data_IF_096995356722
#
_entry.id   IF_096995356722
#
_cell.length_a   1.000
_cell.length_b   1.000
_cell.length_c   1.000
_cell.angle_alpha   90.00
_cell.angle_beta   90.00
_cell.angle_gamma   90.00
#
_symmetry.space_group_name_H-M   'P 1'
#
loop_
_entity.id
_entity.type
_entity.pdbx_description
1 polymer ?
#
# COMPACT_ATOMS: atom_id res chain seq x y z
N UNK A 1 13.20 -32.55 8.26
CA UNK A 1 13.62 -30.67 8.01
C UNK A 1 14.87 -30.99 6.90
N UNK A 2 14.45 -30.57 5.75
CA UNK A 2 15.61 -30.16 4.75
C UNK A 2 16.16 -29.02 5.36
N UNK A 3 17.66 -29.32 5.56
CA UNK A 3 18.14 -27.82 5.80
C UNK A 3 18.79 -27.17 4.78
N UNK A 4 18.49 -26.03 4.82
CA UNK A 4 18.98 -25.46 3.84
C UNK A 4 20.39 -24.46 4.11
N UNK A 5 21.39 -25.09 3.21
CA UNK A 5 23.12 -25.26 3.72
C UNK A 5 23.36 -25.83 5.22
N UNK A 6 23.22 -27.78 5.01
CA UNK A 6 23.81 -28.21 6.09
C UNK A 6 25.37 -28.37 6.25
N UNK A 7 26.05 -27.57 5.68
CA UNK A 7 27.46 -27.60 5.84
C UNK A 7 28.00 -26.07 6.35
N UNK A 8 27.33 -24.93 6.55
CA UNK A 8 27.72 -23.92 6.80
C UNK A 8 27.82 -23.51 8.46
N UNK A 9 28.93 -22.21 8.67
CA UNK A 9 28.79 -22.14 10.07
C UNK A 9 27.92 -20.70 9.78
N UNK A 10 26.74 -20.54 10.96
CA UNK A 10 25.98 -19.44 10.90
C UNK A 10 27.08 -18.19 11.39
N UNK A 11 26.88 -17.20 10.72
CA UNK A 11 27.78 -15.86 11.22
C UNK A 11 27.08 -14.91 11.59
N UNK A 12 26.05 -14.61 11.58
CA UNK A 12 25.50 -13.41 11.83
C UNK A 12 23.93 -13.00 10.65
N UNK A 13 22.80 -12.81 12.18
CA UNK A 13 21.77 -11.99 11.58
C UNK A 13 21.85 -10.27 11.05
N UNK A 14 21.49 -10.29 10.10
CA UNK A 14 21.20 -9.02 9.85
C UNK A 14 19.84 -8.30 9.80
N UNK A 15 19.50 -7.30 11.10
CA UNK A 15 18.22 -6.83 11.09
C UNK A 15 17.84 -5.26 10.54
N UNK A 16 16.92 -5.01 9.78
CA UNK A 16 16.67 -4.26 8.79
C UNK A 16 15.24 -3.29 9.13
N UNK A 17 15.05 -2.32 9.40
CA UNK A 17 14.29 -1.22 9.92
C UNK A 17 14.31 -0.43 9.40
N UNK A 18 13.03 0.27 9.44
CA UNK A 18 13.15 2.41 9.58
C UNK A 18 13.09 2.66 10.88
N UNK A 19 13.45 3.91 11.38
CA UNK A 19 13.42 5.22 11.91
C UNK A 19 13.41 6.48 11.73
N UNK A 20 12.24 7.42 12.21
CA UNK A 20 12.29 8.38 11.87
C UNK A 20 12.94 9.74 13.12
N UNK A 21 13.37 9.27 14.14
CA UNK A 21 13.53 9.71 15.38
C UNK A 21 15.18 8.95 16.73
N UNK A 22 15.56 7.86 15.92
CA UNK A 22 16.23 6.79 16.21
C UNK A 22 15.77 5.43 16.72
N UNK A 23 16.90 4.91 17.17
CA UNK A 23 16.27 3.24 17.58
C UNK A 23 15.11 3.32 18.79
N UNK A 24 13.93 2.46 18.61
CA UNK A 24 12.77 2.37 19.29
C UNK A 24 13.21 1.79 20.45
N UNK A 25 12.75 1.53 21.93
CA UNK A 25 13.04 0.04 22.72
C UNK A 25 13.15 -1.05 22.82
N UNK A 26 12.92 -1.20 21.33
CA UNK A 26 12.59 -2.71 20.60
C UNK A 26 14.13 -2.77 19.84
N UNK A 27 14.09 -1.77 19.20
CA UNK A 27 15.42 -1.59 18.45
C UNK A 27 16.95 -2.08 19.22
N UNK A 28 16.70 -1.35 20.75
CA UNK A 28 17.68 -1.41 21.59
C UNK A 28 17.59 -2.86 22.43
N UNK A 29 16.56 -3.64 22.45
CA UNK A 29 16.75 -5.09 22.89
C UNK A 29 17.51 -5.70 21.66
N UNK A 30 16.86 -5.49 20.31
CA UNK A 30 17.79 -6.32 19.39
C UNK A 30 19.36 -5.94 19.08
N UNK A 31 19.60 -4.99 19.69
CA UNK A 31 21.31 -4.84 19.29
C UNK A 31 21.91 -5.38 20.49
N UNK A 32 21.19 -5.60 21.86
CA UNK A 32 21.91 -6.09 22.93
C UNK A 32 21.78 -7.64 22.53
N UNK A 33 21.36 -8.91 21.31
CA UNK A 33 21.17 -9.95 21.45
C UNK A 33 22.74 -9.94 20.45
N UNK A 34 23.10 -11.68 20.71
CA UNK A 34 24.25 -12.04 20.38
C UNK A 34 23.84 -12.55 18.63
N UNK A 35 25.06 -11.77 18.10
CA UNK A 35 24.87 -12.72 16.51
C UNK A 35 24.06 -11.51 16.12
N UNK A 36 22.87 -10.49 16.27
CA UNK A 36 22.67 -9.84 15.55
C UNK A 36 22.93 -8.34 15.51
N UNK A 37 23.09 -7.95 13.99
CA UNK A 37 23.45 -6.29 13.82
C UNK A 37 22.15 -5.60 13.11
N UNK A 38 21.43 -4.56 13.96
CA UNK A 38 20.23 -3.73 13.72
C UNK A 38 20.96 -2.53 12.10
N UNK A 39 20.48 -2.86 11.31
CA UNK A 39 20.45 -1.50 10.17
C UNK A 39 19.08 -0.97 10.20
N UNK A 40 19.64 0.28 10.42
CA UNK A 40 18.11 1.16 10.27
C UNK A 40 18.43 2.16 9.30
N UNK A 41 17.38 2.45 8.89
CA UNK A 41 17.32 3.31 7.38
C UNK A 41 16.39 4.16 8.14
N UNK A 42 15.75 4.97 7.03
CA UNK A 42 15.05 5.97 7.25
C UNK A 42 13.94 6.47 7.34
N UNK A 43 12.76 7.07 7.98
CA UNK A 43 11.51 7.11 7.33
C UNK A 43 11.16 8.71 7.67
N UNK A 44 10.36 8.68 6.54
CA UNK A 44 10.09 10.24 6.16
C UNK A 44 8.89 10.41 7.40
N UNK A 45 8.67 11.53 7.21
CA UNK A 45 7.22 12.51 7.49
C UNK A 45 5.46 11.59 7.13
N UNK A 46 5.90 11.18 6.14
CA UNK A 46 4.69 10.43 5.93
C UNK A 46 4.43 9.38 5.79
N UNK A 47 5.49 7.99 6.48
CA UNK A 47 5.33 6.88 7.12
C UNK A 47 6.33 6.03 5.84
N UNK A 48 6.88 6.96 4.94
CA UNK A 48 7.53 5.43 3.92
C UNK A 48 8.65 5.75 4.40
N UNK A 49 9.12 4.05 4.53
CA UNK A 49 10.62 3.63 4.83
C UNK A 49 11.48 3.84 3.63
N UNK A 50 12.51 4.17 3.77
CA UNK A 50 13.61 4.93 2.56
C UNK A 50 15.06 4.38 3.21
N UNK A 51 15.35 3.40 1.63
CA UNK A 51 17.19 2.86 1.90
C UNK A 51 17.27 1.81 2.47
N UNK A 52 15.96 1.39 3.18
CA UNK A 52 16.03 -0.31 4.30
C UNK A 52 16.86 -1.31 3.01
N UNK A 53 15.83 -1.08 1.78
CA UNK A 53 16.47 -2.09 0.15
C UNK A 53 17.54 -1.84 0.40
N UNK A 54 18.17 -0.78 -0.05
CA UNK A 54 20.25 -0.85 -0.49
C UNK A 54 20.49 -0.81 0.51
N UNK A 55 20.25 -1.08 2.07
CA UNK A 55 21.13 -1.25 2.92
C UNK A 55 21.23 -2.98 2.83
N UNK A 56 20.31 -3.46 2.64
CA UNK A 56 20.20 -5.15 2.59
C UNK A 56 20.84 -5.21 1.36
N UNK A 57 21.11 -4.80 0.45
CA UNK A 57 21.64 -5.01 -1.17
C UNK A 57 22.93 -4.63 -0.68
N UNK A 58 23.63 -3.49 -0.24
CA UNK A 58 25.16 -2.84 -0.47
C UNK A 58 25.25 -4.63 0.94
N UNK A 59 24.66 -4.36 1.59
CA UNK A 59 25.64 -5.16 2.86
C UNK A 59 25.58 -6.57 2.50
N UNK A 60 24.65 -7.31 1.72
CA UNK A 60 24.68 -8.71 1.11
C UNK A 60 25.89 -9.04 0.35
N UNK A 61 25.91 -7.71 -0.97
CA UNK A 61 27.28 -7.56 -2.10
C UNK A 61 28.18 -8.00 -1.56
N UNK A 62 28.43 -6.62 0.17
CA UNK A 62 29.60 -6.95 0.73
C UNK A 62 30.24 -7.97 1.21
N UNK A 63 29.22 -8.38 1.69
CA UNK A 63 29.63 -9.97 2.05
C UNK A 63 30.54 -10.97 1.18
N UNK A 64 29.48 -11.10 0.21
CA UNK A 64 29.49 -11.88 -1.12
C UNK A 64 30.73 -11.51 -1.72
N UNK A 65 31.11 -10.17 -1.94
CA UNK A 65 32.58 -9.74 -2.70
C UNK A 65 33.46 -10.02 -1.64
N UNK A 66 33.00 -10.46 -0.78
CA UNK A 66 34.87 -10.38 0.63
C UNK A 66 34.44 -11.91 0.77
N UNK A 67 33.63 -12.71 -0.03
CA UNK A 67 33.73 -13.98 0.43
C UNK A 67 33.55 -14.34 1.80
N UNK A 68 33.13 -13.68 2.46
CA UNK A 68 32.84 -13.87 4.05
C UNK A 68 31.39 -14.82 3.85
N UNK A 69 30.63 -14.92 3.17
CA UNK A 69 29.50 -15.69 2.71
C UNK A 69 29.28 -16.77 1.82
N UNK A 70 28.94 -17.80 2.11
CA UNK A 70 28.46 -19.46 0.86
C UNK A 70 27.38 -18.83 -0.05
N UNK A 71 26.56 -18.76 1.28
CA UNK A 71 24.60 -19.08 1.62
C UNK A 71 24.35 -17.73 2.30
N UNK A 72 23.40 -17.13 1.29
CA UNK A 72 22.34 -16.11 2.44
C UNK A 72 20.88 -16.66 2.53
N UNK A 73 20.62 -16.43 3.51
CA UNK A 73 18.83 -16.43 3.71
C UNK A 73 18.56 -15.40 3.59
N UNK A 74 17.42 -14.50 3.09
CA UNK A 74 17.05 -14.05 2.57
C UNK A 74 15.48 -13.98 3.28
N UNK A 75 14.98 -13.14 4.57
CA UNK A 75 13.61 -12.98 4.61
C UNK A 75 12.74 -11.98 3.88
N UNK A 76 12.47 -11.97 2.93
CA UNK A 76 11.78 -10.49 2.35
C UNK A 76 10.84 -11.24 0.92
N UNK A 77 9.94 -10.67 0.49
CA UNK A 77 8.60 -10.23 -0.34
C UNK A 77 9.53 -9.30 -1.01
N UNK A 78 10.08 -8.31 -1.24
CA UNK A 78 10.41 -7.44 -1.70
C UNK A 78 10.50 -7.30 -3.50
N UNK A 79 10.37 -7.39 -4.34
CA UNK A 79 11.11 -7.20 -5.70
C UNK A 79 12.53 -6.18 -6.12
N UNK A 80 12.59 -4.88 -5.32
CA UNK A 80 13.69 -4.75 -5.26
C UNK A 80 15.31 -5.22 -4.66
N UNK A 81 14.55 -5.83 -3.78
CA UNK A 81 16.09 -6.70 -3.16
C UNK A 81 16.76 -7.72 -4.55
N UNK A 82 15.50 -8.20 -5.82
CA UNK A 82 16.45 -9.28 -6.90
C UNK A 82 17.47 -8.84 -7.45
N UNK A 83 18.02 -7.52 -7.51
CA UNK A 83 19.38 -6.58 -8.18
C UNK A 83 20.53 -6.98 -7.22
N UNK A 84 20.05 -7.22 -6.16
CA UNK A 84 21.05 -7.74 -4.76
C UNK A 84 21.48 -9.20 -4.91
N UNK A 85 20.66 -10.18 -5.58
CA UNK A 85 19.93 -11.50 -5.11
C UNK A 85 21.73 -12.04 -6.60
N UNK A 86 21.34 -10.85 -7.46
CA UNK A 86 22.08 -11.48 -8.76
C UNK A 86 23.32 -11.02 -8.90
N UNK A 87 23.85 -9.75 -7.69
CA UNK A 87 24.86 -9.29 -7.94
C UNK A 87 25.41 -10.45 -6.92
N UNK A 88 24.91 -10.72 -5.68
CA UNK A 88 25.62 -11.58 -4.77
C UNK A 88 25.81 -13.36 -5.40
N UNK A 89 25.10 -13.59 -6.25
CA UNK A 89 25.66 -15.07 -6.86
C UNK A 89 26.58 -14.89 -8.11
N UNK A 90 26.22 -13.78 -8.85
CA UNK A 90 27.59 -13.42 -9.32
C UNK A 90 29.31 -13.48 -8.60
N UNK A 91 29.36 -13.46 -7.65
CA UNK A 91 30.46 -13.52 -6.41
C UNK A 91 30.10 -15.57 -5.88
N UNK A 92 28.97 -15.77 -6.60
CA UNK A 92 29.16 -17.33 -6.13
C UNK A 92 28.57 -17.80 -4.96
N UNK A 93 27.80 -16.74 -4.59
CA UNK A 93 27.24 -17.01 -3.35
C UNK A 93 25.80 -17.35 -3.38
N UNK A 94 25.03 -18.87 -3.00
CA UNK A 94 23.46 -19.12 -2.35
C UNK A 94 23.00 -18.44 -1.73
N UNK A 95 21.67 -18.26 -2.70
CA UNK A 95 20.65 -16.99 -2.05
C UNK A 95 19.25 -17.80 -1.81
N UNK A 96 18.99 -18.15 -0.56
CA UNK A 96 17.66 -18.65 -0.55
C UNK A 96 16.61 -17.81 0.51
N UNK A 97 15.23 -17.87 -0.20
CA UNK A 97 14.43 -17.01 0.30
C UNK A 97 13.60 -17.94 1.38
N UNK A 98 13.23 -17.22 2.41
CA UNK A 98 12.08 -17.74 3.36
C UNK A 98 11.11 -16.54 3.35
N UNK A 99 9.82 -17.50 2.87
CA UNK A 99 8.34 -16.65 3.21
C UNK A 99 7.95 -17.08 4.35
N UNK A 100 6.84 -16.64 5.03
CA UNK A 100 5.99 -16.24 6.13
C UNK A 100 4.57 -17.08 5.66
N UNK A 101 4.07 -17.64 5.89
CA UNK A 101 2.27 -18.41 5.46
C UNK A 101 1.50 -16.65 5.94
N UNK A 102 0.75 -16.11 5.06
CA UNK A 102 0.42 -16.83 3.75
C UNK A 102 1.53 -16.29 2.70
N UNK A 103 2.99 -16.67 2.02
CA UNK A 103 3.98 -16.01 1.85
C UNK A 103 2.97 -15.68 0.28
N UNK A 104 2.52 -16.42 -0.44
CA UNK A 104 1.89 -16.23 -2.01
C UNK A 104 1.49 -14.90 -2.35
N UNK A 105 1.04 -13.96 -1.34
CA UNK A 105 0.65 -12.54 -1.73
C UNK A 105 1.58 -11.59 -1.52
N UNK A 106 2.55 -11.88 -0.48
CA UNK A 106 3.47 -10.77 0.09
C UNK A 106 4.59 -10.60 -0.78
N UNK A 107 4.67 -12.05 -1.21
CA UNK A 107 6.43 -12.37 -2.52
C UNK A 107 6.14 -12.16 -3.66
N UNK A 108 7.26 -10.74 -4.59
CA UNK A 108 7.45 -11.41 -5.44
C UNK A 108 7.91 -12.04 -6.35
N UNK A 109 7.20 -12.98 -7.43
CA UNK A 109 7.59 -13.59 -8.39
C UNK A 109 8.72 -13.71 -9.00
N UNK A 110 9.30 -13.11 -9.65
CA UNK A 110 10.21 -12.92 -9.89
C UNK A 110 11.52 -12.96 -9.25
N UNK A 111 11.24 -12.26 -7.77
CA UNK A 111 12.33 -12.74 -6.88
C UNK A 111 12.42 -14.03 -6.25
N UNK A 112 11.44 -14.45 -6.80
CA UNK A 112 11.54 -16.13 -6.30
C UNK A 112 11.94 -17.10 -7.25
N UNK A 113 11.87 -16.62 -8.60
CA UNK A 113 12.37 -17.01 -9.94
C UNK A 113 14.04 -16.78 -9.82
N UNK A 114 14.76 -15.95 -9.24
CA UNK A 114 16.24 -15.43 -8.70
C UNK A 114 16.78 -16.28 -8.10
N UNK A 115 16.12 -16.50 -6.69
CA UNK A 115 16.58 -17.69 -5.98
C UNK A 115 16.64 -19.19 -6.02
N UNK A 116 18.18 -19.35 -5.69
CA UNK A 116 18.05 -20.81 -5.71
C UNK A 116 17.41 -21.50 -5.16
N UNK A 117 16.88 -21.46 -3.75
CA UNK A 117 15.87 -22.12 -3.21
C UNK A 117 14.40 -21.44 -2.80
N UNK A 118 13.46 -21.69 -2.52
CA UNK A 118 12.16 -20.62 -1.68
C UNK A 118 12.46 -21.70 -0.71
N UNK A 119 11.62 -21.23 0.40
CA UNK A 119 10.81 -22.32 1.44
C UNK A 119 9.61 -21.03 2.20
N UNK A 120 8.37 -21.85 2.37
CA UNK A 120 8.05 -21.05 3.06
C UNK A 120 7.64 -21.68 5.08
N UNK A 121 7.54 -20.70 5.43
CA UNK A 121 7.15 -21.38 7.24
C UNK A 121 5.98 -21.30 6.99
N UNK A 122 5.33 -22.64 7.68
CA UNK A 122 4.20 -22.95 7.96
C UNK A 122 4.07 -22.71 9.33
N UNK A 123 2.79 -22.16 9.75
CA UNK A 123 1.84 -21.50 11.26
C UNK A 123 2.31 -22.70 11.97
N UNK A 124 2.20 -23.94 11.88
CA UNK A 124 2.65 -24.74 12.66
C UNK A 124 4.32 -24.30 13.14
N UNK A 125 4.74 -24.48 12.32
CA UNK A 125 6.50 -24.24 12.57
C UNK A 125 7.13 -22.37 13.42
N UNK A 126 6.10 -21.68 13.10
CA UNK A 126 5.88 -20.61 13.73
C UNK A 126 5.72 -20.63 15.08
N UNK A 127 4.35 -21.03 15.54
CA UNK A 127 3.47 -21.52 16.82
C UNK A 127 4.43 -22.15 17.51
N UNK A 128 5.29 -23.02 17.72
CA UNK A 128 6.60 -23.61 17.91
C UNK A 128 7.69 -22.69 18.66
N UNK A 129 7.80 -21.49 18.03
CA UNK A 129 8.57 -20.65 18.70
C UNK A 129 8.03 -18.61 18.61
N UNK A 130 7.14 -18.48 18.28
CA UNK A 130 6.24 -17.47 17.98
C UNK A 130 5.12 -17.59 18.88
N UNK A 131 4.68 -16.46 19.92
CA UNK A 131 3.59 -16.74 20.27
C UNK A 131 2.79 -14.92 20.19
N UNK A 132 1.83 -14.55 20.05
CA UNK A 132 1.02 -13.49 19.28
C UNK A 132 1.28 -12.86 20.76
N UNK A 133 1.80 -11.41 20.65
CA UNK A 133 1.13 -10.34 22.25
C UNK A 133 -0.04 -9.97 21.63
N UNK A 134 -0.43 -10.47 22.94
CA UNK A 134 -1.97 -10.34 22.99
C UNK A 134 -2.09 -8.95 23.59
N UNK A 135 -1.31 -7.99 23.79
CA UNK A 135 -1.48 -6.21 23.61
C UNK A 135 -1.55 -5.81 22.74
N UNK A 136 -0.91 -6.32 21.47
CA UNK A 136 -0.93 -5.60 19.83
C UNK A 136 -2.06 -6.01 19.01
N UNK A 137 -2.52 -7.14 19.25
CA UNK A 137 -3.80 -7.39 18.85
C UNK A 137 -4.74 -6.14 18.71
N UNK A 138 -5.06 -5.84 20.32
CA UNK A 138 -6.21 -4.59 20.57
C UNK A 138 -5.54 -3.79 20.24
N UNK A 139 -4.71 -3.40 19.69
CA UNK A 139 -4.16 -1.88 19.22
C UNK A 139 -4.24 -2.27 17.55
N UNK A 140 -4.02 -3.05 16.75
CA UNK A 140 -4.14 -3.17 15.24
C UNK A 140 -5.82 -3.10 15.11
N UNK A 141 -6.44 -3.68 15.69
CA UNK A 141 -8.04 -3.84 15.89
C UNK A 141 -8.40 -2.64 15.69
N UNK A 142 -7.44 -1.48 16.22
CA UNK A 142 -8.57 -0.55 17.11
C UNK A 142 -7.54 0.77 15.66
N UNK A 143 -6.52 0.20 15.14
CA UNK A 143 -6.43 1.14 13.90
C UNK A 143 -7.23 0.62 12.51
N UNK A 144 -7.54 -0.56 12.26
CA UNK A 144 -8.24 -0.75 11.00
C UNK A 144 -9.72 -0.33 11.00
N UNK A 145 -10.43 -0.25 12.42
CA UNK A 145 -11.90 0.63 12.83
C UNK A 145 -11.24 2.15 12.33
N UNK A 146 -10.22 2.67 12.97
CA UNK A 146 -10.08 4.38 12.46
C UNK A 146 -9.71 4.41 10.88
N UNK A 147 -8.97 3.98 10.24
CA UNK A 147 -9.22 3.32 9.60
C UNK A 147 -10.03 3.69 8.32
N UNK A 148 -11.13 2.77 8.33
CA UNK A 148 -12.77 2.28 7.87
C UNK A 148 -13.57 3.63 8.53
N UNK A 149 -13.11 4.02 9.16
CA UNK A 149 -14.22 5.11 9.75
C UNK A 149 -13.48 6.52 9.19
N UNK A 150 -12.39 6.78 8.99
CA UNK A 150 -11.79 8.04 8.45
C UNK A 150 -11.99 8.00 6.99
N UNK A 151 -12.02 6.41 6.07
CA UNK A 151 -12.33 6.52 4.73
C UNK A 151 -14.15 6.45 4.82
N UNK A 152 -14.81 6.01 5.67
CA UNK A 152 -16.26 6.17 5.70
C UNK A 152 -16.73 7.45 5.71
N UNK A 153 -16.07 8.42 6.83
CA UNK A 153 -16.38 9.96 6.78
C UNK A 153 -15.78 10.88 5.40
N UNK A 154 -14.54 10.41 4.91
CA UNK A 154 -14.09 10.87 3.77
C UNK A 154 -15.55 10.37 2.14
N UNK A 155 -15.83 9.50 2.58
CA UNK A 155 -16.87 9.13 1.48
C UNK A 155 -18.10 10.07 1.53
N UNK A 156 -18.95 9.80 2.60
CA UNK A 156 -19.64 11.23 2.78
C UNK A 156 -19.70 12.27 2.61
N UNK A 157 -18.51 12.95 3.16
CA UNK A 157 -17.87 14.21 2.94
C UNK A 157 -17.73 14.43 1.05
N UNK A 158 -17.64 13.09 0.20
CA UNK A 158 -17.31 13.15 -1.34
C UNK A 158 -18.79 13.81 -1.82
N UNK A 159 -19.85 12.40 -1.36
CA UNK A 159 -21.08 12.51 -1.55
C UNK A 159 -21.73 13.87 -1.86
N UNK A 160 -21.71 14.38 -0.24
CA UNK A 160 -22.34 16.26 0.00
C UNK A 160 -21.88 17.08 -0.85
N UNK A 161 -20.38 16.79 -1.28
CA UNK A 161 -19.88 17.94 -2.55
C UNK A 161 -20.13 17.77 -3.54
N UNK A 162 -21.02 16.74 -4.39
CA UNK A 162 -21.08 15.88 -5.62
C UNK A 162 -22.99 16.58 -5.50
N UNK A 163 -23.15 16.21 -4.56
CA UNK A 163 -24.74 17.13 -4.51
C UNK A 163 -24.92 18.44 -4.77
N UNK A 164 -23.69 19.04 -3.77
CA UNK A 164 -23.51 20.48 -3.78
C UNK A 164 -23.47 21.32 -5.24
N UNK A 165 -22.23 20.62 -5.99
CA UNK A 165 -22.46 20.94 -7.29
C UNK A 165 -22.89 20.77 -8.33
N UNK A 166 -23.89 19.76 -7.95
CA UNK A 166 -25.31 19.05 -9.15
C UNK A 166 -25.94 20.37 -8.70
N UNK A 167 -26.61 20.84 -7.66
CA UNK A 167 -27.46 21.94 -7.32
C UNK A 167 -27.12 23.29 -7.95
N UNK A 168 -25.59 23.53 -8.11
CA UNK A 168 -25.55 24.78 -8.43
C UNK A 168 -25.49 24.70 -10.22
N UNK A 169 -25.35 23.52 -11.17
CA UNK A 169 -25.68 23.55 -12.54
C UNK A 169 -26.98 24.43 -12.95
N UNK A 170 -27.13 25.10 -13.86
CA UNK A 170 -28.09 25.96 -14.47
C UNK A 170 -28.47 24.12 -15.09
N UNK A 171 -29.89 24.71 -15.03
CA UNK A 171 -30.99 23.23 -15.80
C UNK A 171 -30.79 22.76 -17.10
N UNK A 172 -30.32 23.22 -17.61
CA UNK A 172 -29.88 23.77 -19.65
C UNK A 172 -28.39 22.46 -19.56
N UNK A 173 -27.07 23.46 -18.80
CA UNK A 173 -25.92 22.54 -18.60
C UNK A 173 -26.34 20.98 -17.96
N UNK A 174 -27.44 20.30 -17.01
CA UNK A 174 -27.49 19.57 -16.22
C UNK A 174 -27.41 18.51 -17.68
N UNK A 175 -28.50 18.90 -18.28
CA UNK A 175 -29.29 17.68 -19.37
C UNK A 175 -27.81 17.29 -20.55
N UNK A 176 -27.36 18.59 -20.59
CA UNK A 176 -25.98 18.36 -21.98
C UNK A 176 -24.97 17.97 -20.61
N UNK A 177 -24.47 17.90 -19.65
CA UNK A 177 -23.58 16.87 -18.99
C UNK A 177 -24.38 15.78 -18.81
N UNK A 178 -25.44 15.02 -18.45
CA UNK A 178 -25.85 13.44 -18.39
C UNK A 178 -25.82 12.71 -19.81
N UNK A 179 -26.47 13.68 -20.72
CA UNK A 179 -26.15 12.96 -22.04
C UNK A 179 -24.89 12.96 -22.44
N UNK A 180 -23.95 13.79 -22.26
CA UNK A 180 -22.59 13.91 -22.52
C UNK A 180 -21.88 12.22 -21.70
N UNK A 181 -21.99 12.44 -20.51
CA UNK A 181 -21.78 11.24 -19.48
C UNK A 181 -22.24 9.76 -20.26
N UNK A 182 -23.52 9.91 -20.63
CA UNK A 182 -24.50 8.68 -21.17
C UNK A 182 -23.66 8.18 -22.47
N UNK A 183 -23.39 9.19 -23.54
CA UNK A 183 -22.95 9.28 -24.95
C UNK A 183 -20.65 8.98 -25.36
N UNK A 184 -20.49 9.28 -23.84
CA UNK A 184 -18.75 9.33 -23.71
C UNK A 184 -18.01 8.95 -22.40
N UNK A 185 -19.27 9.00 -21.94
CA UNK A 185 -18.66 8.61 -20.20
C UNK A 185 -17.22 9.69 -19.49
N UNK A 186 -17.84 11.25 -20.35
CA UNK A 186 -16.80 12.35 -20.01
C UNK A 186 -17.68 13.45 -19.44
N UNK A 187 -17.51 13.56 -18.39
CA UNK A 187 -17.80 15.10 -17.77
C UNK A 187 -17.30 16.29 -18.61
N UNK A 188 -17.75 17.39 -18.78
CA UNK A 188 -17.45 18.66 -18.96
C UNK A 188 -16.39 18.98 -18.33
N UNK A 189 -14.87 19.60 -18.37
CA UNK A 189 -14.04 19.86 -18.37
C UNK A 189 -14.05 21.34 -17.22
N UNK A 190 -14.75 22.11 -17.36
CA UNK A 190 -15.14 22.94 -16.28
C UNK A 190 -15.98 22.21 -15.34
N UNK A 191 -17.11 21.47 -15.19
CA UNK A 191 -17.69 21.14 -14.12
C UNK A 191 -16.72 20.44 -13.55
N UNK A 192 -15.40 19.24 -13.89
CA UNK A 192 -14.69 18.35 -13.53
C UNK A 192 -13.96 19.01 -12.50
N UNK A 193 -13.17 20.14 -13.37
CA UNK A 193 -12.51 21.37 -12.16
C UNK A 193 -12.76 21.75 -11.23
N UNK A 194 -14.61 22.36 -11.11
CA UNK A 194 -15.12 22.79 -10.21
C UNK A 194 -15.19 21.65 -9.05
N UNK A 195 -15.87 20.31 -9.66
CA UNK A 195 -16.08 19.22 -8.26
C UNK A 195 -14.04 18.64 -7.62
N UNK A 196 -13.68 18.78 -8.67
CA UNK A 196 -11.83 18.50 -7.85
C UNK A 196 -11.52 19.18 -6.72
N UNK A 197 -11.93 20.89 -7.02
CA UNK A 197 -11.60 21.87 -6.43
C UNK A 197 -12.04 21.86 -5.08
N UNK A 198 -13.77 21.66 -5.37
CA UNK A 198 -14.79 21.64 -4.25
C UNK A 198 -14.03 20.40 -3.41
N UNK A 199 -13.60 19.12 -3.65
CA UNK A 199 -13.73 18.07 -3.03
C UNK A 199 -12.26 18.35 -2.34
N UNK A 200 -11.61 18.80 -3.16
CA UNK A 200 -9.82 19.19 -2.30
C UNK A 200 -9.99 20.12 -0.99
N UNK A 201 -11.29 20.77 -1.27
CA UNK A 201 -11.16 21.69 -0.12
C UNK A 201 -11.97 21.42 0.96
N UNK A 202 -12.86 20.52 0.99
CA UNK A 202 -13.85 19.40 2.04
C UNK A 202 -12.59 18.43 2.16
N UNK A 203 -11.70 17.57 1.75
CA UNK A 203 -10.77 17.25 2.32
C UNK A 203 -9.32 17.46 2.89
N UNK A 204 -9.46 18.59 3.34
CA UNK A 204 -8.49 20.07 3.77
C UNK A 204 -7.57 19.72 3.55
N UNK A 205 -7.50 20.23 1.72
CA UNK A 205 -6.54 20.45 0.57
C UNK A 205 -5.40 19.23 0.15
N UNK A 206 -5.93 17.93 0.95
CA UNK A 206 -5.57 16.73 0.09
C UNK A 206 -5.50 16.48 -1.89
N UNK A 207 -4.44 15.80 -2.52
CA UNK A 207 -4.97 15.46 -3.46
C UNK A 207 -5.94 14.41 -3.79
N UNK A 208 -6.68 14.13 -4.41
CA UNK A 208 -7.80 12.90 -4.23
C UNK A 208 -6.92 11.77 -4.98
N UNK A 209 -6.97 10.32 -4.50
CA UNK A 209 -6.49 9.45 -5.22
C UNK A 209 -7.16 9.36 -6.63
N UNK A 210 -6.76 8.51 -7.58
CA UNK A 210 -7.58 7.82 -8.47
C UNK A 210 -8.70 7.38 -8.45
N UNK A 211 -8.83 6.36 -7.19
CA UNK A 211 -10.08 5.62 -6.96
C UNK A 211 -11.28 6.73 -6.78
N UNK A 212 -10.56 7.89 -5.20
CA UNK A 212 -11.47 8.69 -5.08
C UNK A 212 -12.12 10.24 -6.21
N UNK A 213 -11.33 10.43 -7.03
CA UNK A 213 -11.86 11.15 -8.57
C UNK A 213 -12.95 9.97 -9.58
N UNK A 214 -12.82 8.95 -9.17
CA UNK A 214 -14.08 7.94 -10.08
C UNK A 214 -14.98 7.91 -9.04
N UNK A 215 -15.10 7.91 -7.42
CA UNK A 215 -16.23 7.88 -6.67
C UNK A 215 -17.02 9.29 -7.00
N UNK A 216 -16.33 10.12 -6.79
CA UNK A 216 -16.59 11.46 -7.09
C UNK A 216 -17.64 11.86 -8.25
N UNK A 217 -16.93 11.29 -9.44
CA UNK A 217 -17.62 11.74 -10.32
C UNK A 217 -18.71 10.51 -10.58
N UNK A 218 -19.25 9.61 -10.08
CA UNK A 218 -19.85 8.50 -9.91
C UNK A 218 -21.04 9.12 -9.21
N UNK A 219 -20.72 9.78 -8.21
CA UNK A 219 -21.94 10.55 -7.07
C UNK A 219 -22.36 11.66 -7.77
N UNK A 220 -21.52 12.27 -8.17
CA UNK A 220 -21.78 13.79 -9.01
C UNK A 220 -23.26 13.33 -10.43
N UNK A 221 -22.97 11.89 -11.15
CA UNK A 221 -23.89 11.79 -12.03
C UNK A 221 -25.18 11.09 -11.28
N UNK A 222 -24.96 10.44 -10.30
CA UNK A 222 -26.03 9.61 -9.91
C UNK A 222 -26.75 10.90 -9.14
N UNK A 223 -26.17 12.20 -8.51
CA UNK A 223 -27.10 13.10 -8.04
C UNK A 223 -27.67 13.86 -9.23
N UNK A 224 -27.20 14.26 -10.25
CA UNK A 224 -27.47 14.99 -11.63
C UNK A 224 -29.07 14.19 -12.05
N UNK A 225 -28.46 12.45 -12.24
CA UNK A 225 -30.08 12.29 -12.45
C UNK A 225 -31.09 12.46 -11.68
N UNK A 226 -30.96 12.02 -10.61
CA UNK A 226 -32.14 12.45 -9.09
C UNK A 226 -32.67 13.43 -9.36
N UNK A 227 -32.19 14.20 -9.50
CA UNK A 227 -32.40 16.24 -9.98
C UNK A 227 -33.17 16.35 -11.05
N UNK A 228 -33.10 15.30 -12.59
CA UNK A 228 -33.56 15.56 -13.66
C UNK A 228 -34.86 14.65 -13.79
N UNK A 229 -35.42 14.04 -13.07
CA UNK A 229 -36.65 13.16 -12.75
C UNK A 229 -37.59 14.12 -12.20
N UNK A 230 -37.50 15.63 -11.92
CA UNK A 230 -37.91 16.40 -11.30
C UNK A 230 -39.29 17.84 -12.01
N UNK A 231 -38.73 17.23 -12.96
CA UNK A 231 -39.13 18.29 -14.39
C UNK A 231 -39.24 17.51 -15.53
N UNK A 232 -40.51 17.18 -16.02
CA UNK A 232 -42.05 17.55 -16.60
C UNK A 232 -42.65 16.30 -17.29
N UNK A 233 -43.71 16.57 -17.32
CA UNK A 233 -44.37 17.86 -17.27
C UNK A 233 -46.36 17.59 -16.87
N UNK A 234 -46.95 18.81 -16.46
CA UNK A 234 -48.47 18.94 -16.76
C UNK A 234 -48.80 20.44 -17.44
N UNK A 235 -48.86 20.76 -18.14
CA UNK A 235 -49.77 22.01 -18.82
C UNK A 235 -50.30 21.26 -19.85
N UNK A 236 -51.78 20.47 -19.45
CA UNK A 236 -52.78 20.67 -20.44
C UNK A 236 -53.46 21.81 -20.01
N UNK A 237 -53.37 22.33 -21.65
CA UNK A 237 -54.61 23.80 -22.03
C UNK A 237 -55.80 23.26 -22.53
N UNK A 238 -56.79 23.65 -22.11
CA UNK A 238 -58.05 23.10 -22.61
C UNK A 238 -58.75 24.00 -23.62
N UNK A 239 -59.41 23.39 -24.47
CA UNK A 239 -59.52 23.97 -26.07
C UNK A 239 -61.64 24.14 -25.68
N UNK A 240 -61.85 25.22 -26.20
CA UNK A 240 -63.19 25.49 -26.27
C UNK A 240 -63.87 24.81 -27.35
#
# INVERSE_FOLDING_TARGET
MQKVAPNTEFLRIYWYDGTSSGPTPQHLALMHLDDIKVRLGFVNSVGEQKGVDSLIVTDMIELARNRAIADALLLSGDEDLRVGVQQAQEFGVRVHIVGIRPARGSQSLFLLAEADTTRELSAAELTAFLKPNSSVLELDGRREDCRVAAAALAVDGLADVAEQVARMQPTQERQVSVELFRAQKKIPSSVDRELLTRARKALGGQDLDGHQKKTLRKAFIDALESLGDQTEPNTEVPNP
#
